data_IF_800398794433
#
_entry.id   IF_800398794433
#
_cell.length_a   1.000
_cell.length_b   1.000
_cell.length_c   1.000
_cell.angle_alpha   90.00
_cell.angle_beta   90.00
_cell.angle_gamma   90.00
#
_symmetry.space_group_name_H-M   'P 1'
#
loop_
_entity.id
_entity.type
_entity.pdbx_description
1 polymer ?
#
# COMPACT_ATOMS: atom_id res chain seq x y z
N UNK A 1 2.34 -64.91 -19.44
CA UNK A 1 1.69 -63.04 -19.07
C UNK A 1 2.33 -62.64 -18.26
N UNK A 2 3.12 -61.29 -18.67
CA UNK A 2 3.45 -60.18 -17.76
C UNK A 2 2.47 -59.07 -18.12
N UNK A 3 2.03 -58.17 -17.08
CA UNK A 3 1.56 -56.99 -16.33
C UNK A 3 1.19 -55.98 -18.15
N UNK A 4 0.13 -55.61 -18.36
CA UNK A 4 0.10 -54.73 -19.15
C UNK A 4 -0.31 -53.00 -18.14
N UNK A 5 -0.05 -53.85 -16.76
CA UNK A 5 -0.38 -52.39 -15.97
C UNK A 5 0.27 -51.56 -16.05
N UNK A 6 1.38 -51.94 -15.76
CA UNK A 6 2.47 -51.41 -15.40
C UNK A 6 3.17 -50.27 -16.81
N UNK A 7 2.96 -50.22 -17.82
CA UNK A 7 2.99 -49.90 -18.92
C UNK A 7 2.27 -48.34 -18.76
N UNK A 8 1.19 -48.56 -18.43
CA UNK A 8 0.25 -47.20 -18.40
C UNK A 8 0.44 -46.14 -17.18
N UNK A 9 1.12 -46.72 -16.38
CA UNK A 9 2.10 -45.70 -15.11
C UNK A 9 2.71 -45.07 -15.24
N UNK A 10 3.59 -45.62 -16.28
CA UNK A 10 5.01 -44.83 -16.96
C UNK A 10 4.25 -43.28 -17.89
N UNK A 11 3.57 -43.94 -18.57
CA UNK A 11 2.87 -42.72 -19.43
C UNK A 11 2.57 -41.66 -18.70
N UNK A 12 1.50 -41.73 -17.62
CA UNK A 12 1.00 -40.82 -17.02
C UNK A 12 2.17 -39.84 -16.20
N UNK A 13 2.99 -40.30 -15.92
CA UNK A 13 4.36 -39.79 -14.94
C UNK A 13 5.36 -38.75 -16.33
N UNK A 14 5.12 -38.94 -17.30
CA UNK A 14 5.76 -38.60 -18.33
C UNK A 14 5.14 -37.32 -18.88
N UNK A 15 4.17 -37.11 -18.71
CA UNK A 15 2.83 -36.21 -19.30
C UNK A 15 3.35 -35.24 -18.85
N UNK A 16 3.06 -35.53 -17.56
CA UNK A 16 3.28 -34.66 -15.89
C UNK A 16 4.60 -33.39 -16.10
N UNK A 17 5.69 -34.40 -16.16
CA UNK A 17 7.35 -33.55 -16.57
C UNK A 17 7.33 -32.71 -17.75
N UNK A 18 6.28 -32.77 -18.86
CA UNK A 18 6.64 -31.66 -19.74
C UNK A 18 5.88 -30.66 -19.17
N UNK A 19 4.44 -30.83 -18.62
CA UNK A 19 3.87 -29.43 -18.32
C UNK A 19 4.73 -28.28 -17.27
N UNK A 20 5.44 -29.37 -16.42
CA UNK A 20 6.49 -27.95 -15.64
C UNK A 20 7.77 -27.56 -16.35
N UNK A 21 7.95 -28.42 -17.68
CA UNK A 21 8.97 -27.26 -18.22
C UNK A 21 8.82 -26.20 -19.09
N UNK A 22 7.47 -26.12 -20.26
CA UNK A 22 7.14 -25.30 -20.82
C UNK A 22 6.01 -24.00 -19.70
N UNK A 23 5.82 -24.53 -18.32
CA UNK A 23 5.31 -23.34 -17.30
C UNK A 23 6.23 -22.23 -16.82
N UNK A 24 8.21 -22.75 -17.01
CA UNK A 24 8.85 -22.40 -16.15
C UNK A 24 10.13 -21.02 -16.86
N UNK A 25 9.47 -20.94 -18.19
CA UNK A 25 10.05 -19.76 -19.09
C UNK A 25 9.05 -18.84 -18.95
N UNK A 26 8.31 -18.26 -17.97
CA UNK A 26 7.99 -16.86 -17.93
C UNK A 26 9.35 -16.21 -17.57
N UNK A 27 9.81 -15.74 -17.82
CA UNK A 27 11.32 -15.02 -18.16
C UNK A 27 10.74 -14.09 -17.21
N UNK A 28 11.41 -13.95 -15.75
CA UNK A 28 11.85 -13.03 -14.66
C UNK A 28 12.76 -11.75 -15.37
N UNK A 29 11.60 -10.95 -16.17
CA UNK A 29 11.98 -9.51 -16.81
C UNK A 29 12.32 -8.96 -15.04
N UNK A 30 13.61 -8.65 -14.56
CA UNK A 30 13.27 -7.57 -14.06
C UNK A 30 12.91 -6.42 -14.31
N UNK A 31 11.52 -6.20 -13.74
CA UNK A 31 11.42 -4.49 -14.01
C UNK A 31 12.69 -3.63 -13.70
N UNK A 32 13.12 -3.08 -14.02
CA UNK A 32 14.13 -2.16 -14.29
C UNK A 32 13.27 -1.39 -14.53
N UNK A 33 12.46 -0.52 -13.48
CA UNK A 33 11.91 0.24 -13.43
C UNK A 33 13.15 1.22 -12.43
N UNK A 34 13.80 2.07 -13.23
CA UNK A 34 14.99 2.76 -12.66
C UNK A 34 13.91 3.92 -12.24
N UNK A 35 13.89 4.08 -10.71
CA UNK A 35 13.94 4.94 -10.03
C UNK A 35 13.66 4.57 -8.76
N UNK A 36 14.94 5.47 -8.16
CA UNK A 36 15.01 5.35 -6.28
C UNK A 36 13.77 6.39 -5.76
N UNK A 37 12.74 5.75 -6.32
CA UNK A 37 11.46 6.45 -5.44
C UNK A 37 11.90 5.74 -4.02
N UNK A 38 12.69 6.42 -3.31
CA UNK A 38 12.32 6.55 -1.73
C UNK A 38 11.10 7.01 -1.42
N UNK A 39 10.06 6.40 -0.80
CA UNK A 39 9.07 6.94 -0.75
C UNK A 39 8.79 7.92 0.15
N UNK A 40 7.95 8.93 -1.11
CA UNK A 40 8.55 10.74 -0.57
C UNK A 40 7.29 10.22 0.63
N UNK A 41 7.60 11.38 1.76
CA UNK A 41 7.24 11.56 2.85
C UNK A 41 5.63 12.99 2.50
N UNK A 42 4.51 12.11 3.19
CA UNK A 42 3.40 13.31 2.61
C UNK A 42 3.34 14.17 2.78
N UNK A 43 2.59 15.13 2.14
CA UNK A 43 2.23 16.54 1.84
C UNK A 43 1.54 16.92 3.36
N UNK A 44 1.71 18.18 3.98
CA UNK A 44 0.56 18.40 4.80
C UNK A 44 -0.75 19.01 4.05
N UNK A 45 -1.63 18.91 4.74
CA UNK A 45 -2.96 19.45 4.15
C UNK A 45 -2.70 21.11 4.35
N UNK A 46 -2.82 21.73 3.00
CA UNK A 46 -2.71 22.97 2.88
C UNK A 46 -3.73 24.27 3.26
N UNK A 47 -3.96 24.59 4.12
CA UNK A 47 -4.75 25.23 4.86
C UNK A 47 -4.53 26.91 4.14
N UNK A 48 -5.59 26.47 3.27
CA UNK A 48 -6.12 27.85 2.09
C UNK A 48 -7.58 28.36 2.78
N UNK A 49 -6.85 29.19 3.53
CA UNK A 49 -8.16 30.68 4.30
C UNK A 49 -9.92 30.15 4.49
N UNK A 50 -9.90 30.27 5.41
CA UNK A 50 -11.26 29.44 6.50
C UNK A 50 -10.94 28.43 7.41
N UNK A 51 -11.38 28.20 8.44
CA UNK A 51 -11.07 27.35 9.44
C UNK A 51 -11.46 25.80 8.50
N UNK A 52 -10.49 25.23 8.25
CA UNK A 52 -10.43 23.99 8.09
C UNK A 52 -9.94 22.97 9.45
N UNK A 53 -11.16 22.86 9.93
CA UNK A 53 -11.06 22.17 11.46
C UNK A 53 -10.56 20.81 11.15
N UNK A 54 -9.64 20.25 11.99
CA UNK A 54 -8.87 18.65 11.77
C UNK A 54 -9.93 17.83 12.16
N UNK A 55 -10.93 17.57 10.73
CA UNK A 55 -11.82 16.65 10.89
C UNK A 55 -11.83 15.22 11.32
N UNK A 56 -12.12 14.11 12.29
CA UNK A 56 -11.92 13.14 12.69
C UNK A 56 -12.30 11.73 11.30
N UNK A 57 -13.17 12.72 10.64
CA UNK A 57 -13.41 11.97 9.07
C UNK A 57 -13.65 12.63 8.03
N UNK A 58 -13.02 12.33 6.86
CA UNK A 58 -14.05 13.38 5.64
C UNK A 58 -15.49 12.81 6.09
N UNK A 59 -16.07 13.95 6.24
CA UNK A 59 -17.11 14.07 6.60
C UNK A 59 -18.42 13.65 5.12
N UNK A 60 -17.72 14.61 4.69
CA UNK A 60 -18.03 14.97 3.19
C UNK A 60 -16.62 14.94 2.24
N UNK A 61 -16.31 14.17 1.18
CA UNK A 61 -15.73 13.62 0.63
C UNK A 61 -15.58 14.19 -0.54
N UNK A 62 -16.70 14.68 -1.24
CA UNK A 62 -16.70 15.72 -2.29
C UNK A 62 -16.05 16.74 -1.75
N UNK A 63 -16.64 17.87 -0.66
CA UNK A 63 -16.28 18.92 -0.30
C UNK A 63 -14.71 18.85 0.00
N UNK A 64 -14.62 17.74 0.90
CA UNK A 64 -12.98 17.93 0.80
C UNK A 64 -11.68 17.73 -0.29
N UNK A 65 -12.10 17.12 -0.36
CA UNK A 65 -11.13 16.68 -1.90
C UNK A 65 -11.69 17.26 -3.28
N UNK A 66 -12.56 18.28 -3.26
CA UNK A 66 -13.42 19.34 -4.51
C UNK A 66 -11.85 19.79 -4.97
N UNK A 67 -10.42 19.96 -4.17
CA UNK A 67 -9.54 21.08 -4.78
C UNK A 67 -8.15 20.20 -4.94
N UNK A 68 -8.43 19.16 -3.98
CA UNK A 68 -7.14 18.39 -3.29
C UNK A 68 -7.33 16.93 -4.54
N UNK A 69 -5.62 16.70 -5.07
CA UNK A 69 -5.80 15.17 -6.09
C UNK A 69 -4.85 14.21 -5.39
N UNK A 70 -4.13 14.91 -4.37
CA UNK A 70 -2.95 14.09 -3.95
C UNK A 70 -3.35 12.85 -2.28
N UNK A 71 -1.87 12.77 -1.82
CA UNK A 71 -2.14 12.27 -0.50
C UNK A 71 -1.45 13.21 0.49
N UNK A 72 -2.26 13.66 1.87
CA UNK A 72 -2.39 14.57 2.71
C UNK A 72 -1.99 13.95 3.97
N UNK A 73 -1.54 14.63 5.19
CA UNK A 73 -1.64 14.56 6.10
C UNK A 73 -1.43 15.67 6.89
N UNK A 74 -2.02 14.96 8.21
CA UNK A 74 -2.45 16.21 9.54
C UNK A 74 -2.44 15.39 10.57
N UNK A 75 -1.66 16.33 11.72
CA UNK A 75 -1.51 15.73 13.14
C UNK A 75 -2.27 16.53 14.10
N UNK A 76 -3.47 15.26 14.64
CA UNK A 76 -4.67 15.99 15.46
C UNK A 76 -4.13 15.84 16.77
N UNK A 77 -2.90 15.24 17.20
CA UNK A 77 -2.06 14.71 18.31
C UNK A 77 -0.74 14.92 18.10
N UNK A 78 0.34 15.04 18.85
CA UNK A 78 1.46 14.90 18.79
C UNK A 78 2.38 13.51 18.33
N UNK A 79 1.36 12.55 18.60
CA UNK A 79 1.75 11.41 18.47
C UNK A 79 0.87 10.19 17.71
N UNK A 80 -0.24 11.36 16.66
CA UNK A 80 -0.98 10.64 15.92
C UNK A 80 -0.47 11.43 14.31
N UNK A 81 -1.28 10.53 13.73
CA UNK A 81 -1.22 11.07 12.25
C UNK A 81 -2.29 10.78 11.28
N UNK A 82 -3.03 11.32 10.80
CA UNK A 82 -4.31 11.43 10.11
C UNK A 82 -3.76 11.33 8.21
N UNK A 83 -4.28 10.80 7.71
CA UNK A 83 -3.61 10.28 6.33
C UNK A 83 -5.10 10.50 5.29
N UNK A 84 -5.22 11.28 4.38
CA UNK A 84 -6.49 11.73 3.85
C UNK A 84 -6.01 11.47 2.52
N UNK A 85 -6.67 10.75 1.75
CA UNK A 85 -6.39 10.09 0.03
C UNK A 85 -7.47 10.97 -0.77
N UNK A 86 -6.95 12.31 -1.29
CA UNK A 86 -7.83 12.42 -2.14
C UNK A 86 -7.70 12.12 -3.72
N UNK A 87 -7.28 10.87 -4.08
CA UNK A 87 -6.87 10.51 -5.08
C UNK A 87 -8.31 9.63 -5.38
N UNK A 88 -8.46 9.54 -6.80
CA UNK A 88 -9.20 8.51 -7.33
C UNK A 88 -9.13 6.73 -7.34
N UNK A 89 -7.59 6.85 -6.27
CA UNK A 89 -6.84 5.24 -6.22
C UNK A 89 -7.22 4.96 -4.83
N UNK A 90 -6.83 4.03 -4.51
CA UNK A 90 -6.63 3.54 -3.18
C UNK A 90 -4.68 3.56 -2.96
N UNK A 91 -4.71 3.86 -1.89
CA UNK A 91 -3.15 3.66 -1.56
C UNK A 91 -2.84 3.08 -0.19
N UNK A 92 -1.43 2.68 -0.48
CA UNK A 92 -0.74 1.99 1.03
C UNK A 92 -0.07 3.03 1.45
N UNK A 93 -0.33 3.73 2.94
CA UNK A 93 0.86 3.94 3.41
C UNK A 93 1.15 3.89 5.10
N UNK A 94 2.58 4.11 5.18
CA UNK A 94 3.21 3.43 6.73
C UNK A 94 3.10 4.99 7.23
N UNK A 95 3.59 4.71 8.94
CA UNK A 95 3.46 5.78 9.62
C UNK A 95 4.95 5.77 9.58
N UNK A 96 6.07 6.83 10.18
CA UNK A 96 7.13 7.24 10.34
C UNK A 96 7.41 7.95 11.58
N UNK A 97 7.85 6.65 12.61
CA UNK A 97 7.94 7.35 14.34
C UNK A 97 9.11 8.35 14.36
N UNK A 98 9.14 9.29 15.14
CA UNK A 98 10.06 10.28 15.85
C UNK A 98 11.15 9.46 15.72
N UNK A 99 11.35 8.30 15.61
CA UNK A 99 12.92 7.63 16.15
C UNK A 99 13.24 7.41 14.85
N UNK A 100 12.58 7.35 13.64
CA UNK A 100 12.87 7.17 12.16
C UNK A 100 12.32 5.80 11.74
N UNK A 101 12.09 4.71 12.55
CA UNK A 101 11.49 3.78 12.60
C UNK A 101 9.56 3.77 11.43
N UNK A 102 9.44 2.49 10.73
CA UNK A 102 8.21 2.45 10.37
C UNK A 102 7.63 1.50 10.87
N UNK A 103 5.95 1.89 10.48
CA UNK A 103 4.57 1.24 11.03
C UNK A 103 4.54 0.15 9.98
N UNK A 104 3.65 -0.37 9.93
CA UNK A 104 2.94 -1.32 8.91
C UNK A 104 2.49 -0.74 7.93
N UNK A 105 2.42 -1.22 6.41
CA UNK A 105 1.47 -0.38 5.54
C UNK A 105 0.32 -1.12 6.11
N UNK A 106 -0.76 -0.22 5.84
CA UNK A 106 -2.06 -0.08 5.80
C UNK A 106 -3.28 0.57 4.67
N UNK A 107 -3.67 0.31 4.03
CA UNK A 107 -4.97 1.01 3.14
C UNK A 107 -5.57 2.03 3.85
N UNK A 108 -5.37 3.09 2.80
CA UNK A 108 -6.30 4.19 2.36
C UNK A 108 -6.78 4.15 1.19
N UNK A 109 -8.18 3.95 1.30
CA UNK A 109 -9.14 3.89 0.35
C UNK A 109 -9.12 5.06 -0.18
N UNK A 110 -9.29 5.06 -1.81
CA UNK A 110 -10.10 5.92 -2.76
C UNK A 110 -10.80 7.02 -1.61
N UNK A 111 -10.62 8.46 -1.68
CA UNK A 111 -11.43 9.80 -1.10
C UNK A 111 -11.52 9.29 0.52
N UNK A 112 -10.68 8.29 0.74
CA UNK A 112 -11.19 8.24 2.08
C UNK A 112 -9.88 8.95 3.44
N UNK A 113 -9.90 8.84 4.67
CA UNK A 113 -9.10 8.96 5.45
C UNK A 113 -8.69 7.77 6.52
N UNK A 114 -7.39 7.96 7.00
CA UNK A 114 -7.32 6.85 7.93
C UNK A 114 -6.41 7.32 8.79
N UNK A 115 -6.53 6.75 10.32
CA UNK A 115 -5.50 7.42 11.59
C UNK A 115 -5.02 6.47 11.84
N UNK A 116 -3.54 6.56 11.87
CA UNK A 116 -2.40 6.09 12.49
C UNK A 116 -1.46 6.47 13.55
N UNK A 117 -1.21 5.49 14.46
CA UNK A 117 -0.49 5.94 15.77
C UNK A 117 -1.48 5.96 16.75
N UNK A 118 -1.55 6.56 17.53
CA UNK A 118 -2.74 6.26 19.02
C UNK A 118 -1.64 5.65 20.30
N UNK A 119 0.15 5.59 20.09
CA UNK A 119 1.03 4.80 21.20
C UNK A 119 1.29 6.06 21.37
N UNK A 120 1.59 6.49 22.64
CA UNK A 120 2.45 7.95 23.57
C UNK A 120 3.87 7.32 23.54
N UNK A 121 3.78 5.76 23.71
CA UNK A 121 5.57 5.31 23.30
C UNK A 121 6.17 5.23 22.24
N UNK A 122 5.13 5.33 21.28
CA UNK A 122 5.45 5.69 19.85
C UNK A 122 4.98 6.37 19.05
N UNK A 123 4.93 7.65 19.46
CA UNK A 123 4.73 8.81 18.26
C UNK A 123 5.19 8.85 16.98
N UNK A 124 4.36 9.17 16.03
CA UNK A 124 4.32 9.80 14.59
C UNK A 124 5.10 10.59 14.20
N UNK A 125 6.17 10.81 13.43
CA UNK A 125 6.37 12.37 12.59
C UNK A 125 5.74 12.58 11.47
N UNK A 126 5.35 11.72 10.81
CA UNK A 126 4.63 12.21 9.93
C UNK A 126 4.13 10.53 9.16
N UNK A 127 3.63 10.10 8.04
CA UNK A 127 3.07 8.88 7.23
C UNK A 127 3.97 9.49 5.68
N UNK A 128 4.42 8.03 5.04
CA UNK A 128 4.65 8.25 3.70
C UNK A 128 4.20 7.00 3.12
N UNK A 129 3.93 6.67 1.66
CA UNK A 129 3.47 5.87 0.62
C UNK A 129 4.45 4.81 0.97
N UNK A 130 3.60 3.32 0.82
CA UNK A 130 4.03 2.63 0.89
C UNK A 130 4.12 2.19 -1.05
#
# INVERSE_FOLDING_TARGET
MPDRHRARRALVTALSALALLVGGLVAATPASAGDALEPAPLRTVPVTGGLVQPMATIEDEEEFCRWLTGVYVNHPTYYTVRVYNCRATDVFVKGVYLNGSFGTCVLVPARSSRHLGGSVLKPLDGAQVC
#
